data_IF_374394609223
#
_entry.id   IF_374394609223
#
_cell.length_a   1.000
_cell.length_b   1.000
_cell.length_c   1.000
_cell.angle_alpha   90.00
_cell.angle_beta   90.00
_cell.angle_gamma   90.00
#
_symmetry.space_group_name_H-M   'P 1'
#
loop_
_entity.id
_entity.type
_entity.pdbx_description
1 polymer ?
#
# COMPACT_ATOMS: atom_id res chain seq x y z
N UNK A 1 -8.36 -28.26 8.87
CA UNK A 1 -9.45 -26.79 8.53
C UNK A 1 -9.98 -26.55 7.25
N UNK A 2 -9.22 -26.25 6.47
CA UNK A 2 -9.09 -26.05 4.95
C UNK A 2 -9.63 -26.78 3.97
N UNK A 3 -9.59 -28.12 4.70
CA UNK A 3 -10.05 -29.19 3.95
C UNK A 3 -11.60 -29.55 3.48
N UNK A 4 -12.61 -28.73 4.55
CA UNK A 4 -14.01 -28.37 4.12
C UNK A 4 -14.86 -28.07 3.17
N UNK A 5 -13.75 -27.16 2.35
CA UNK A 5 -14.28 -26.07 1.47
C UNK A 5 -14.43 -26.62 -0.09
N UNK A 6 -15.38 -26.43 -1.12
CA UNK A 6 -15.25 -27.68 -2.31
C UNK A 6 -14.41 -26.58 -2.75
N UNK A 7 -13.60 -27.65 -4.20
CA UNK A 7 -12.62 -26.96 -4.92
C UNK A 7 -13.75 -26.29 -6.01
N UNK A 8 -13.24 -24.77 -6.51
CA UNK A 8 -13.48 -23.87 -7.28
C UNK A 8 -14.00 -24.75 -8.27
N UNK A 9 -14.61 -24.87 -9.09
CA UNK A 9 -14.61 -24.93 -10.57
C UNK A 9 -15.32 -23.90 -11.50
N UNK A 10 -15.03 -23.88 -12.84
CA UNK A 10 -15.52 -23.29 -13.92
C UNK A 10 -14.83 -21.75 -14.10
N UNK A 11 -15.49 -20.81 -13.76
CA UNK A 11 -15.65 -19.42 -13.77
C UNK A 11 -14.59 -19.16 -12.50
N UNK A 12 -14.99 -19.35 -11.83
CA UNK A 12 -14.67 -19.30 -10.38
C UNK A 12 -13.21 -19.72 -10.08
N UNK A 13 -12.79 -21.17 -10.93
CA UNK A 13 -11.42 -21.50 -10.82
C UNK A 13 -10.55 -21.12 -11.65
N UNK A 14 -10.74 -20.42 -12.95
CA UNK A 14 -10.33 -19.60 -13.96
C UNK A 14 -10.06 -17.97 -13.25
N UNK A 15 -10.55 -17.27 -12.51
CA UNK A 15 -10.50 -16.23 -12.10
C UNK A 15 -9.13 -16.48 -10.81
N UNK A 16 -9.27 -17.58 -9.94
CA UNK A 16 -8.41 -17.58 -8.77
C UNK A 16 -7.08 -18.22 -9.53
N UNK A 17 -6.71 -19.17 -10.67
CA UNK A 17 -6.00 -18.83 -11.14
C UNK A 17 -4.95 -17.77 -12.12
N UNK A 18 -5.97 -16.83 -12.27
CA UNK A 18 -5.77 -15.56 -13.24
C UNK A 18 -5.05 -14.66 -11.71
N UNK A 19 -5.47 -14.48 -10.46
CA UNK A 19 -5.14 -13.87 -8.95
C UNK A 19 -3.77 -14.83 -8.75
N UNK A 20 -3.65 -16.16 -8.53
CA UNK A 20 -2.25 -16.65 -8.08
C UNK A 20 -1.47 -16.51 -9.55
N UNK A 21 -1.44 -16.22 -10.45
CA UNK A 21 -0.48 -15.74 -11.67
C UNK A 21 0.20 -14.96 -11.31
N UNK A 22 -0.10 -13.80 -11.14
CA UNK A 22 -0.07 -12.68 -11.04
C UNK A 22 0.94 -12.19 -9.59
N UNK A 23 1.04 -13.66 -8.35
CA UNK A 23 2.08 -13.50 -7.65
C UNK A 23 3.33 -13.41 -7.96
N UNK A 24 3.99 -12.38 -7.56
CA UNK A 24 5.41 -12.08 -8.22
C UNK A 24 6.45 -12.96 -6.59
N UNK A 25 7.48 -14.01 -7.01
CA UNK A 25 8.16 -14.44 -6.11
C UNK A 25 8.86 -13.49 -5.51
N UNK A 26 9.85 -12.77 -6.75
CA UNK A 26 10.78 -11.63 -6.40
C UNK A 26 10.21 -10.70 -5.66
N UNK A 27 9.24 -10.20 -5.22
CA UNK A 27 8.65 -8.66 -4.77
C UNK A 27 8.59 -9.98 -3.12
N UNK A 28 7.86 -11.15 -3.31
CA UNK A 28 7.48 -11.57 -2.08
C UNK A 28 9.06 -12.06 -1.27
N UNK A 29 9.90 -12.37 -1.88
CA UNK A 29 11.15 -12.34 -1.05
C UNK A 29 11.66 -11.26 -0.56
N UNK A 30 11.89 -10.29 -1.28
CA UNK A 30 11.93 -8.50 -1.39
C UNK A 30 11.53 -8.15 0.49
N UNK A 31 9.88 -8.38 0.04
CA UNK A 31 9.40 -7.89 1.27
C UNK A 31 9.67 -9.10 2.72
N UNK A 32 9.69 -10.62 2.54
CA UNK A 32 9.79 -11.33 3.80
C UNK A 32 11.56 -11.07 3.99
N UNK A 33 12.34 -10.09 3.27
CA UNK A 33 13.53 -9.85 3.84
C UNK A 33 13.36 -8.24 4.76
N UNK A 34 12.62 -7.40 3.78
CA UNK A 34 12.15 -6.42 4.52
C UNK A 34 11.17 -6.65 6.52
N UNK A 35 10.64 -7.53 6.01
CA UNK A 35 10.14 -7.76 7.40
C UNK A 35 11.26 -8.54 8.49
N UNK A 36 11.46 -8.93 7.73
CA UNK A 36 13.29 -9.78 8.59
C UNK A 36 14.05 -8.82 9.31
N UNK A 37 14.27 -7.60 8.64
CA UNK A 37 14.97 -6.47 8.74
C UNK A 37 14.40 -5.38 9.97
N UNK A 38 12.85 -5.58 9.63
CA UNK A 38 12.14 -4.64 10.93
C UNK A 38 11.97 -4.74 12.06
N UNK A 39 11.56 -6.75 11.64
CA UNK A 39 11.19 -7.02 13.29
C UNK A 39 12.66 -8.21 13.86
N UNK A 40 13.74 -7.93 13.14
CA UNK A 40 14.98 -8.57 13.78
C UNK A 40 14.91 -10.19 13.95
N UNK A 41 14.01 -10.40 13.65
CA UNK A 41 13.41 -12.07 13.74
C UNK A 41 13.77 -12.67 12.66
N UNK A 42 14.82 -13.97 12.78
CA UNK A 42 15.12 -15.37 12.03
C UNK A 42 14.06 -15.40 11.37
N UNK A 43 14.04 -15.18 9.51
CA UNK A 43 12.70 -15.65 9.13
C UNK A 43 13.10 -16.47 7.62
N UNK A 44 12.53 -17.39 7.12
CA UNK A 44 13.13 -17.80 5.78
C UNK A 44 12.69 -16.42 4.65
N UNK A 45 13.53 -16.52 4.11
CA UNK A 45 13.43 -15.04 2.87
C UNK A 45 13.03 -15.19 1.32
N UNK A 46 12.93 -16.58 0.97
CA UNK A 46 12.19 -17.20 -0.26
C UNK A 46 11.17 -16.63 -0.43
N UNK A 47 10.76 -16.35 -1.99
CA UNK A 47 9.91 -15.67 -2.48
C UNK A 47 8.71 -17.09 -2.81
N UNK A 48 8.58 -17.78 -2.62
CA UNK A 48 7.86 -19.30 -2.68
C UNK A 48 6.75 -19.37 -2.26
N UNK A 49 5.74 -19.47 -2.56
CA UNK A 49 4.55 -18.79 -2.49
C UNK A 49 3.77 -19.82 -1.00
N UNK A 50 4.01 -21.21 -0.89
CA UNK A 50 4.35 -21.57 0.29
C UNK A 50 5.12 -21.61 1.18
N UNK A 51 6.27 -21.03 1.05
CA UNK A 51 7.51 -20.50 2.54
C UNK A 51 6.36 -19.14 3.19
N UNK A 52 6.03 -18.50 1.80
CA UNK A 52 5.65 -16.96 2.18
C UNK A 52 3.98 -16.72 2.88
N UNK A 53 3.51 -18.31 2.46
CA UNK A 53 2.39 -18.73 3.37
C UNK A 53 2.75 -19.02 5.03
N UNK A 54 3.50 -20.07 5.02
CA UNK A 54 4.00 -20.78 6.04
C UNK A 54 4.56 -19.62 7.15
N UNK A 55 4.87 -18.74 6.84
CA UNK A 55 5.74 -18.27 7.98
C UNK A 55 4.58 -16.58 8.13
N UNK A 56 3.65 -16.45 7.39
CA UNK A 56 2.65 -15.79 7.96
C UNK A 56 1.33 -15.78 8.12
N UNK A 57 1.21 -17.17 7.83
CA UNK A 57 0.03 -17.84 8.16
C UNK A 57 -0.45 -17.80 10.08
N UNK A 58 0.52 -17.75 10.75
CA UNK A 58 -0.44 -17.71 12.08
C UNK A 58 -0.62 -16.27 12.76
N UNK A 59 -0.37 -15.38 11.82
CA UNK A 59 -0.84 -13.75 11.89
C UNK A 59 0.59 -13.67 13.19
N UNK A 60 1.39 -14.30 13.69
CA UNK A 60 1.78 -13.72 14.99
C UNK A 60 2.92 -12.61 14.43
N UNK A 61 3.81 -13.28 12.97
CA UNK A 61 4.90 -12.15 12.95
C UNK A 61 3.88 -11.44 12.16
N UNK A 62 3.23 -11.01 11.72
CA UNK A 62 2.51 -9.65 11.11
C UNK A 62 1.74 -8.72 12.33
N UNK A 63 1.40 -9.81 13.73
CA UNK A 63 1.57 -8.45 14.79
C UNK A 63 2.61 -7.89 15.04
N UNK A 64 3.72 -8.62 15.24
CA UNK A 64 5.17 -8.00 15.66
C UNK A 64 5.58 -7.07 14.62
N UNK A 65 5.60 -7.26 13.21
CA UNK A 65 6.00 -5.99 12.62
C UNK A 65 5.32 -5.38 12.59
N UNK A 66 3.84 -4.69 13.06
CA UNK A 66 3.39 -3.64 13.48
C UNK A 66 3.94 -2.99 14.96
N UNK A 67 4.17 -3.96 16.13
CA UNK A 67 4.56 -3.58 17.28
C UNK A 67 6.12 -2.58 16.71
N UNK A 68 7.03 -3.56 15.52
CA UNK A 68 7.83 -3.04 15.35
C UNK A 68 8.57 -1.21 14.65
N UNK A 69 7.23 -1.18 13.78
CA UNK A 69 6.68 -0.05 13.22
C UNK A 69 6.62 0.61 13.53
N UNK A 70 5.80 0.42 14.66
CA UNK A 70 4.76 1.40 15.84
C UNK A 70 4.85 1.12 17.03
N UNK A 71 5.87 1.55 18.17
CA UNK A 71 5.73 0.51 19.50
C UNK A 71 4.13 0.43 19.83
N UNK A 72 4.40 -0.51 20.32
CA UNK A 72 2.87 -0.35 21.68
C UNK A 72 1.64 -0.47 20.93
N UNK A 73 1.46 -0.88 19.64
CA UNK A 73 0.26 -0.71 18.88
C UNK A 73 -0.40 -1.93 19.59
N UNK A 74 0.06 -3.05 19.42
CA UNK A 74 -0.60 -4.31 19.52
C UNK A 74 -0.08 -4.83 20.90
N UNK A 75 -1.03 -4.97 21.99
CA UNK A 75 -0.52 -5.45 23.64
C UNK A 75 0.19 -6.88 23.33
N UNK A 76 1.20 -7.35 23.92
CA UNK A 76 1.75 -8.74 23.54
C UNK A 76 0.48 -9.87 24.11
N UNK A 77 -0.13 -9.22 25.16
CA UNK A 77 -1.81 -10.44 26.01
C UNK A 77 -2.64 -10.50 25.11
N UNK A 78 -2.52 -10.04 23.62
CA UNK A 78 -3.37 -9.63 22.52
C UNK A 78 -2.94 -10.99 21.43
N UNK A 79 -1.86 -11.23 21.58
CA UNK A 79 -1.05 -12.15 20.49
C UNK A 79 -1.19 -13.24 20.70
N UNK A 80 -1.96 -14.49 19.99
CA UNK A 80 -1.96 -15.52 19.97
C UNK A 80 -1.56 -16.36 19.24
N UNK A 81 -0.22 -17.46 20.23
CA UNK A 81 0.53 -18.53 19.71
C UNK A 81 -0.10 -19.60 19.55
N UNK A 82 -1.35 -19.67 19.72
CA UNK A 82 -1.89 -21.02 19.34
C UNK A 82 -2.10 -21.26 17.57
N UNK A 83 -2.11 -22.87 17.44
CA UNK A 83 -2.09 -23.19 15.94
C UNK A 83 -3.90 -23.23 15.56
N UNK A 84 -4.56 -22.74 16.61
CA UNK A 84 -6.18 -22.89 16.62
C UNK A 84 -6.61 -21.85 15.02
N UNK A 85 -7.22 -22.63 14.14
CA UNK A 85 -7.54 -21.43 13.01
C UNK A 85 -8.38 -20.43 13.69
N UNK A 86 -9.00 -19.86 14.70
CA UNK A 86 -9.56 -18.52 14.53
C UNK A 86 -8.45 -18.08 15.91
N UNK A 87 -7.71 -18.31 16.36
CA UNK A 87 -6.66 -17.37 17.29
C UNK A 87 -5.66 -16.84 15.93
N UNK A 88 -5.30 -18.04 15.10
CA UNK A 88 -4.32 -16.83 13.81
C UNK A 88 -5.18 -16.17 13.05
N UNK A 89 -7.04 -15.76 12.45
CA UNK A 89 -7.66 -15.34 12.13
C UNK A 89 -7.66 -14.27 13.16
N UNK A 90 -7.51 -14.24 14.09
CA UNK A 90 -7.90 -13.10 14.92
C UNK A 90 -6.34 -12.21 14.93
N UNK A 91 -5.42 -12.99 15.23
CA UNK A 91 -3.93 -12.08 14.78
C UNK A 91 -3.73 -11.25 13.70
N UNK A 92 -4.57 -12.31 12.67
CA UNK A 92 -4.38 -11.50 11.50
C UNK A 92 -5.25 -10.39 11.06
N UNK A 93 -6.09 -10.62 11.76
CA UNK A 93 -7.19 -9.28 12.34
C UNK A 93 -7.19 -7.86 12.70
N UNK A 94 -6.07 -8.26 13.84
CA UNK A 94 -5.00 -7.28 15.03
C UNK A 94 -4.46 -6.73 13.96
N UNK A 95 -3.54 -7.68 13.20
CA UNK A 95 -2.64 -6.67 11.93
C UNK A 95 -3.19 -5.79 11.37
N UNK A 96 -4.84 -6.20 10.71
CA UNK A 96 -5.47 -5.44 9.59
C UNK A 96 -5.82 -4.46 10.53
N UNK A 97 -6.26 -4.29 11.12
CA UNK A 97 -7.08 -2.95 12.26
C UNK A 97 -5.89 -1.69 12.54
N UNK A 98 -4.45 -1.97 13.20
CA UNK A 98 -3.24 -1.64 13.00
C UNK A 98 -2.86 -1.14 11.74
N UNK A 99 -2.53 -2.15 10.62
CA UNK A 99 -2.38 -1.34 9.42
C UNK A 99 -3.22 -0.10 8.71
N UNK A 100 -4.43 -0.26 9.17
CA UNK A 100 -5.03 0.82 8.69
C UNK A 100 -5.10 1.92 9.14
N UNK A 101 -4.79 2.01 10.39
CA UNK A 101 -4.71 3.01 11.59
C UNK A 101 -3.12 3.46 11.28
N UNK A 102 -2.12 3.21 10.77
CA UNK A 102 -0.85 3.11 10.22
C UNK A 102 -1.31 4.02 8.63
N UNK A 103 -2.66 4.05 8.04
CA UNK A 103 -2.56 5.10 6.75
C UNK A 103 -2.22 3.84 5.54
N UNK A 104 -2.68 2.48 6.10
CA UNK A 104 -2.73 1.65 4.67
C UNK A 104 -4.27 1.96 4.20
N UNK A 105 -4.27 2.10 2.86
CA UNK A 105 -5.52 2.03 2.35
C UNK A 105 -6.49 1.04 2.19
N UNK A 106 -8.00 0.71 2.69
CA UNK A 106 -8.78 -0.16 2.51
C UNK A 106 -8.74 -1.06 1.08
N UNK A 107 -8.64 -0.46 0.45
CA UNK A 107 -8.30 -1.37 -1.08
C UNK A 107 -7.22 -1.87 -1.48
N UNK A 108 -5.84 -1.45 0.06
CA UNK A 108 -4.93 -2.54 -0.13
C UNK A 108 -4.40 -3.25 0.70
N UNK A 109 -6.00 -3.62 1.36
CA UNK A 109 -5.73 -4.71 2.34
C UNK A 109 -6.71 -5.71 2.33
N UNK A 110 -6.60 -7.02 3.01
CA UNK A 110 -6.87 -8.24 2.53
C UNK A 110 -7.75 -8.55 3.79
N UNK A 111 -9.06 -9.86 3.19
CA UNK A 111 -8.97 -10.66 4.34
C UNK A 111 -8.71 -11.28 4.94
N UNK A 112 -8.89 -12.16 6.10
CA UNK A 112 -8.44 -13.14 6.96
C UNK A 112 -8.39 -14.65 6.24
N UNK A 113 -9.61 -14.60 5.05
CA UNK A 113 -9.76 -16.12 4.52
C UNK A 113 -8.76 -15.68 3.21
N UNK A 114 -7.85 -15.04 2.96
CA UNK A 114 -6.86 -14.60 1.76
C UNK A 114 -5.76 -15.30 1.92
N UNK A 115 -4.91 -14.85 3.21
CA UNK A 115 -3.93 -14.95 4.00
C UNK A 115 -4.14 -17.09 4.92
N UNK A 116 -5.02 -17.03 5.44
CA UNK A 116 -5.36 -18.48 6.07
C UNK A 116 -5.64 -19.43 5.31
N UNK A 117 -6.27 -19.61 4.70
CA UNK A 117 -7.48 -20.53 3.45
C UNK A 117 -6.10 -19.99 1.90
N UNK A 118 -5.05 -19.51 1.95
CA UNK A 118 -4.37 -19.68 0.68
C UNK A 118 -5.43 -18.86 -0.29
N UNK A 119 -6.53 -17.83 -0.03
CA UNK A 119 -7.09 -17.28 -1.62
C UNK A 119 -6.49 -16.43 -2.38
N UNK A 120 -5.74 -15.59 -2.16
CA UNK A 120 -5.12 -14.37 -2.55
C UNK A 120 -4.26 -13.72 -1.77
N UNK A 121 -2.91 -14.78 -1.95
CA UNK A 121 -1.17 -14.11 -1.23
C UNK A 121 -0.92 -12.71 -2.20
N UNK A 122 -1.67 -12.38 -2.84
CA UNK A 122 -0.96 -11.29 -3.82
C UNK A 122 -1.68 -10.08 -2.99
N UNK A 123 -2.72 -10.16 -2.45
CA UNK A 123 -3.46 -9.10 -1.54
C UNK A 123 -2.66 -8.84 -0.36
N UNK A 124 -2.21 -9.93 0.29
CA UNK A 124 -1.42 -10.13 1.66
C UNK A 124 0.23 -9.30 0.77
N UNK A 125 0.49 -9.58 -0.43
CA UNK A 125 2.08 -8.95 -0.94
C UNK A 125 1.34 -7.32 -0.82
N UNK A 126 0.74 -6.93 -1.65
CA UNK A 126 0.39 -5.70 -1.34
C UNK A 126 -0.59 -4.75 -0.52
N UNK A 127 -0.89 -5.58 0.47
CA UNK A 127 -0.76 -4.95 2.08
C UNK A 127 0.56 -4.72 2.46
N UNK A 128 1.38 -5.96 2.61
CA UNK A 128 2.84 -5.61 3.33
C UNK A 128 3.89 -4.53 2.33
N UNK A 129 3.65 -4.07 1.24
CA UNK A 129 4.10 -3.05 0.31
C UNK A 129 3.50 -1.95 0.46
N UNK A 130 2.20 -1.72 1.03
CA UNK A 130 1.38 -0.96 1.21
C UNK A 130 2.21 -0.20 2.53
N UNK A 131 2.46 -0.95 3.61
CA UNK A 131 2.79 -0.88 4.97
C UNK A 131 4.15 -0.91 4.99
N UNK A 132 4.79 -1.03 3.75
CA UNK A 132 6.47 -0.59 4.13
C UNK A 132 6.21 0.94 3.52
N UNK A 133 5.61 1.42 2.53
CA UNK A 133 5.77 2.78 1.95
C UNK A 133 5.30 3.85 3.11
N UNK A 134 4.66 3.08 4.24
CA UNK A 134 4.33 3.99 5.37
C UNK A 134 5.04 3.90 6.68
N UNK A 135 6.21 3.12 6.44
CA UNK A 135 7.00 2.59 7.36
C UNK A 135 8.13 3.79 7.74
N UNK A 136 8.82 4.79 7.01
CA UNK A 136 9.14 5.73 7.60
C UNK A 136 8.70 6.68 7.81
N UNK A 137 7.52 7.10 7.64
CA UNK A 137 6.74 8.43 8.42
C UNK A 137 6.59 7.61 10.22
N UNK A 138 7.44 6.47 10.16
CA UNK A 138 7.12 6.20 12.02
C UNK A 138 8.95 5.88 12.30
N UNK A 139 9.62 6.50 11.47
CA UNK A 139 11.05 5.76 11.43
C UNK A 139 11.68 4.60 11.09
N UNK A 140 11.21 3.99 10.53
CA UNK A 140 11.28 2.78 10.38
C UNK A 140 11.82 2.76 8.75
N UNK A 141 12.91 1.73 8.52
CA UNK A 141 13.20 1.77 6.84
C UNK A 141 11.93 1.24 6.36
N UNK A 142 11.60 1.95 5.21
CA UNK A 142 10.28 1.52 3.81
C UNK A 142 10.98 1.06 2.75
N UNK A 143 10.20 0.04 2.04
CA UNK A 143 10.60 -0.38 0.80
C UNK A 143 9.51 0.54 0.07
N UNK A 144 9.97 0.29 -1.70
CA UNK A 144 9.59 1.45 -2.44
C UNK A 144 9.06 2.69 -2.89
N UNK A 145 8.71 3.25 -3.70
CA UNK A 145 8.91 4.60 -3.90
C UNK A 145 8.42 5.28 -2.79
N UNK A 146 9.37 6.67 -2.02
CA UNK A 146 8.65 7.52 -1.29
C UNK A 146 7.07 8.40 -1.75
N UNK A 147 6.20 8.35 -0.92
CA UNK A 147 5.08 8.65 -1.18
C UNK A 147 5.16 10.15 -1.16
N UNK A 148 4.61 10.91 -2.62
CA UNK A 148 4.41 12.46 -2.11
C UNK A 148 4.26 12.72 -1.47
N UNK A 149 4.87 13.84 -0.66
CA UNK A 149 4.11 15.30 0.33
C UNK A 149 3.30 16.36 -0.59
N UNK A 150 2.54 16.17 -0.27
CA UNK A 150 1.46 17.64 -0.55
C UNK A 150 2.20 19.25 -0.51
N UNK A 151 3.48 19.61 -1.57
CA UNK A 151 4.14 21.07 -1.03
C UNK A 151 2.49 21.69 -1.48
N UNK A 152 1.89 22.37 -0.27
CA UNK A 152 0.98 23.53 -0.31
C UNK A 152 1.79 24.33 -0.24
N UNK A 153 1.49 25.08 -1.17
CA UNK A 153 2.25 26.92 -1.60
C UNK A 153 1.57 27.52 -0.67
N UNK A 154 1.71 28.55 0.29
CA UNK A 154 1.18 29.42 1.04
C UNK A 154 1.65 30.60 -0.29
N UNK A 155 0.86 31.24 -0.33
CA UNK A 155 0.85 32.55 -1.11
C UNK A 155 0.46 34.04 -0.24
N UNK A 156 0.98 35.24 -0.46
CA UNK A 156 0.78 36.15 0.44
C UNK A 156 -0.70 36.94 0.06
N UNK A 157 -1.56 37.34 1.19
CA UNK A 157 -2.67 38.26 0.46
C UNK A 157 -2.30 39.18 -0.79
N UNK A 158 -1.27 39.73 -0.35
CA UNK A 158 -1.04 40.67 -1.33
C UNK A 158 -0.47 39.84 -2.75
N UNK A 159 -0.21 38.64 -3.17
CA UNK A 159 0.48 38.11 -4.28
C UNK A 159 -1.33 37.87 -4.96
N UNK A 160 -2.14 36.98 -4.22
CA UNK A 160 -3.08 36.61 -4.53
C UNK A 160 -3.88 37.74 -5.10
N UNK A 161 -3.99 38.46 -4.55
CA UNK A 161 -4.65 40.15 -4.78
C UNK A 161 -4.11 40.79 -5.81
N UNK A 162 -2.88 40.82 -6.41
CA UNK A 162 -1.91 40.98 -7.48
C UNK A 162 -2.17 40.12 -8.74
N UNK A 163 -2.62 38.72 -8.38
CA UNK A 163 -3.12 37.68 -8.92
C UNK A 163 -4.83 37.81 -9.53
N UNK A 164 -5.05 38.52 -9.12
CA UNK A 164 -6.79 38.75 -9.43
C UNK A 164 -6.53 40.14 -10.64
N UNK A 165 -6.07 41.32 -10.46
CA UNK A 165 -5.65 41.97 -11.60
C UNK A 165 -5.08 41.36 -12.48
N UNK A 166 -4.51 40.22 -12.72
CA UNK A 166 -4.05 40.19 -14.04
C UNK A 166 -4.76 39.40 -15.06
N UNK A 167 -5.02 40.29 -15.88
CA UNK A 167 -6.21 40.03 -16.97
C UNK A 167 -5.72 38.64 -17.59
N UNK A 168 -6.40 37.31 -17.70
CA UNK A 168 -6.31 36.35 -18.71
C UNK A 168 -6.01 36.37 -20.00
N UNK A 169 -5.21 36.36 -20.91
CA UNK A 169 -4.87 36.87 -22.26
C UNK A 169 -6.29 36.30 -23.16
N UNK A 170 -7.39 35.48 -22.92
CA UNK A 170 -8.61 34.99 -23.23
C UNK A 170 -9.33 36.11 -23.04
N UNK A 171 -9.89 36.91 -21.72
CA UNK A 171 -10.73 38.01 -21.54
C UNK A 171 -11.33 38.76 -22.16
N UNK A 172 -10.69 39.04 -23.90
CA UNK A 172 -10.44 40.03 -25.18
C UNK A 172 -11.41 38.97 -25.94
N UNK A 173 -12.66 39.70 -26.23
CA UNK A 173 -13.80 39.44 -27.48
C UNK A 173 -13.02 39.30 -28.71
N UNK A 174 -12.56 38.51 -29.07
CA UNK A 174 -12.21 38.48 -30.74
C UNK A 174 -12.77 39.46 -32.35
N UNK A 175 -14.05 39.58 -31.41
CA UNK A 175 -14.80 40.43 -32.38
C UNK A 175 -14.61 41.77 -32.77
N UNK A 176 -13.65 41.79 -33.48
CA UNK A 176 -12.38 43.45 -33.48
C UNK A 176 -11.45 43.11 -33.54
N UNK A 177 -10.61 42.18 -33.35
CA UNK A 177 -9.10 42.22 -33.65
C UNK A 177 -8.78 41.78 -35.58
N UNK A 178 -8.54 42.63 -36.07
CA UNK A 178 -8.09 43.23 -37.39
C UNK A 178 -6.70 42.79 -37.14
N UNK A 179 -5.99 42.52 -38.18
CA UNK A 179 -4.51 42.08 -37.95
C UNK A 179 -4.06 43.58 -38.68
N UNK A 180 -4.52 44.58 -37.91
CA UNK A 180 -4.33 46.02 -39.06
C UNK A 180 -2.86 46.65 -38.27
N UNK A 181 -2.05 46.02 -37.97
CA UNK A 181 -0.97 46.96 -36.96
C UNK A 181 0.31 46.23 -36.74
N UNK A 182 0.35 44.73 -36.93
CA UNK A 182 1.26 43.82 -36.79
C UNK A 182 2.34 44.46 -37.92
N UNK A 183 3.30 45.47 -37.54
CA UNK A 183 4.25 46.05 -38.45
C UNK A 183 5.58 45.25 -37.38
N UNK A 184 6.20 44.30 -37.96
CA UNK A 184 7.00 43.29 -37.76
C UNK A 184 8.15 44.48 -38.26
N UNK A 185 8.80 44.77 -37.76
CA UNK A 185 9.84 45.72 -37.54
C UNK A 185 10.62 45.20 -39.13
N UNK A 186 11.25 46.37 -39.78
CA UNK A 186 12.04 45.67 -40.63
C UNK A 186 13.31 46.10 -40.33
N UNK A 187 13.48 44.66 -40.66
CA UNK A 187 15.18 43.83 -40.35
C UNK A 187 16.34 45.17 -41.40
N UNK A 188 17.34 45.74 -40.24
CA UNK A 188 18.49 46.00 -41.22
C UNK A 188 19.30 44.36 -41.76
#
# INVERSE_FOLDING_TARGET
MAENRATKSGLAAEAHSKIQSKYDPELAGALLAWVKEVTGKDISTSGDMDNFYETLKDGVLLCHLVNSIKPDSIPDKKINHSKMAFKCMENINLFLEHARQMGVPAQETFQTVDLWEKQNLLSVSICLQSLARKAPKFGVKGMGPKEAEANVRNFSEEQLKAGQNVISLQYGSHRGRTQSGNHFGNTR
#
